data_IF_693577699625
#
_entry.id   IF_693577699625
#
_cell.length_a   1.000
_cell.length_b   1.000
_cell.length_c   1.000
_cell.angle_alpha   90.00
_cell.angle_beta   90.00
_cell.angle_gamma   90.00
#
_symmetry.space_group_name_H-M   'P 1'
#
loop_
_entity.id
_entity.type
_entity.pdbx_description
1 polymer ?
#
# COMPACT_ATOMS: atom_id res chain seq x y z
N UNK A 1 36.47 -61.61 14.60
CA UNK A 1 35.44 -61.18 15.37
C UNK A 1 34.87 -59.40 14.60
N UNK A 2 34.55 -58.65 13.27
CA UNK A 2 34.45 -57.85 13.15
C UNK A 2 33.35 -57.02 13.55
N UNK A 3 33.45 -55.90 14.40
CA UNK A 3 32.87 -55.06 15.09
C UNK A 3 32.34 -53.93 14.42
N UNK A 4 31.03 -53.64 13.39
CA UNK A 4 30.63 -52.54 12.24
C UNK A 4 30.06 -51.92 13.20
N UNK A 5 30.64 -50.95 13.42
CA UNK A 5 30.46 -49.45 13.77
C UNK A 5 29.10 -48.91 12.79
N UNK A 6 28.11 -48.38 13.09
CA UNK A 6 27.06 -48.26 12.82
C UNK A 6 26.67 -46.27 13.28
N UNK A 7 27.28 -45.75 12.48
CA UNK A 7 27.65 -44.58 12.51
C UNK A 7 26.28 -43.93 12.24
N UNK A 8 25.13 -43.44 13.27
CA UNK A 8 23.89 -42.89 12.74
C UNK A 8 24.02 -41.30 12.65
N UNK A 9 23.95 -40.83 11.27
CA UNK A 9 23.98 -39.48 10.89
C UNK A 9 22.30 -38.90 11.28
N UNK A 10 22.29 -38.41 12.18
CA UNK A 10 21.03 -37.17 12.48
C UNK A 10 20.68 -36.13 11.71
N UNK A 11 20.07 -36.25 10.64
CA UNK A 11 19.89 -35.06 9.92
C UNK A 11 19.15 -34.37 10.84
N UNK A 12 19.70 -33.39 11.50
CA UNK A 12 18.72 -32.42 12.04
C UNK A 12 18.25 -30.96 10.94
N UNK A 13 17.11 -31.68 11.07
CA UNK A 13 16.40 -30.57 9.95
C UNK A 13 16.00 -29.63 10.71
N UNK A 14 16.66 -28.04 10.35
CA UNK A 14 16.45 -26.93 10.46
C UNK A 14 14.71 -26.45 10.28
N UNK A 15 13.94 -26.68 10.43
CA UNK A 15 12.60 -25.90 10.16
C UNK A 15 12.98 -24.54 10.28
N UNK A 16 13.13 -23.58 9.26
CA UNK A 16 13.39 -22.17 8.99
C UNK A 16 11.74 -21.90 9.28
N UNK A 17 10.99 -21.81 10.35
CA UNK A 17 10.01 -21.06 10.43
C UNK A 17 9.90 -19.41 9.78
N UNK A 18 9.61 -19.43 8.41
CA UNK A 18 9.71 -17.92 8.07
C UNK A 18 8.36 -17.12 8.52
N UNK A 19 8.71 -16.51 9.47
CA UNK A 19 7.17 -15.90 9.50
C UNK A 19 7.01 -14.63 8.56
N UNK A 20 6.42 -15.02 7.48
CA UNK A 20 6.08 -14.15 7.12
C UNK A 20 5.09 -13.18 7.85
N UNK A 21 5.60 -11.73 7.92
CA UNK A 21 4.90 -11.15 9.04
C UNK A 21 4.50 -10.34 7.69
N UNK A 22 3.64 -10.85 6.89
CA UNK A 22 2.54 -9.47 6.03
C UNK A 22 2.28 -8.48 7.08
N UNK A 23 2.59 -6.81 6.89
CA UNK A 23 1.80 -6.06 7.56
C UNK A 23 0.52 -6.81 6.66
N UNK A 24 -0.66 -6.34 7.83
CA UNK A 24 -2.43 -6.61 7.82
C UNK A 24 -2.63 -5.56 6.53
N UNK A 25 -2.57 -5.80 5.28
CA UNK A 25 -2.84 -5.26 4.25
C UNK A 25 -4.86 -4.51 4.29
N UNK A 26 -4.44 -3.39 4.70
CA UNK A 26 -5.58 -2.60 4.95
C UNK A 26 -6.78 -2.68 3.71
N UNK A 27 -7.90 -3.89 3.86
CA UNK A 27 -8.77 -3.83 2.66
C UNK A 27 -9.34 -2.54 2.84
N UNK A 28 -9.13 -1.93 1.46
CA UNK A 28 -10.03 -0.79 1.23
C UNK A 28 -11.40 -1.59 0.60
N UNK A 29 -12.37 -1.08 1.44
CA UNK A 29 -13.82 -0.70 1.06
C UNK A 29 -14.20 -0.49 -0.70
N UNK A 30 -14.86 -1.26 -1.20
CA UNK A 30 -15.75 -0.37 -2.32
C UNK A 30 -16.68 0.72 -2.17
N UNK A 31 -16.83 1.22 -0.54
CA UNK A 31 -18.36 1.64 -0.20
C UNK A 31 -17.13 3.09 0.47
N UNK A 32 -17.49 4.05 1.33
CA UNK A 32 -17.42 5.20 1.94
C UNK A 32 -16.84 4.38 3.17
N UNK A 33 -15.88 5.46 3.87
CA UNK A 33 -14.97 5.69 2.66
C UNK A 33 -13.87 4.86 2.27
N UNK A 34 -13.54 5.08 1.08
CA UNK A 34 -12.69 4.59 0.25
C UNK A 34 -11.60 4.59 0.51
N UNK A 35 -10.32 5.75 0.79
CA UNK A 35 -9.02 5.39 1.59
C UNK A 35 -9.12 5.33 2.63
N UNK A 36 -7.86 4.84 3.35
CA UNK A 36 -7.48 4.48 4.14
C UNK A 36 -7.97 5.19 5.64
N UNK A 37 -8.20 4.98 6.38
CA UNK A 37 -9.11 5.83 7.55
C UNK A 37 -7.85 6.54 8.29
N UNK A 38 -6.57 6.57 8.12
CA UNK A 38 -5.85 7.56 8.59
C UNK A 38 -5.44 8.59 7.68
N UNK A 39 -5.96 8.45 6.53
CA UNK A 39 -5.71 9.61 5.18
C UNK A 39 -6.60 10.89 5.61
N UNK A 40 -5.74 12.11 5.26
CA UNK A 40 -6.90 13.00 5.83
C UNK A 40 -6.65 13.74 4.63
N UNK A 41 -7.42 13.74 3.14
CA UNK A 41 -7.37 14.30 2.43
C UNK A 41 -8.58 14.87 1.93
N UNK A 42 -8.92 16.44 2.63
CA UNK A 42 -10.10 17.29 2.30
C UNK A 42 -10.18 18.07 0.79
N UNK A 43 -11.21 18.16 0.40
CA UNK A 43 -11.60 18.62 -0.82
C UNK A 43 -10.85 17.89 -2.05
N UNK A 44 -10.80 16.45 -1.69
CA UNK A 44 -10.00 16.28 -2.69
C UNK A 44 -10.90 15.59 -4.25
N UNK A 45 -10.49 15.98 -5.39
CA UNK A 45 -11.38 16.17 -6.68
C UNK A 45 -10.73 15.23 -7.19
N UNK A 46 -11.91 14.16 -7.61
CA UNK A 46 -11.64 12.82 -8.40
C UNK A 46 -11.79 13.78 -10.23
N UNK A 47 -10.56 12.62 -10.67
CA UNK A 47 -10.19 12.65 -11.99
C UNK A 47 -9.62 11.34 -12.58
N UNK A 48 -10.14 10.93 -14.05
CA UNK A 48 -10.11 9.85 -14.94
C UNK A 48 -9.13 10.44 -15.77
N UNK A 49 -7.93 9.69 -16.19
CA UNK A 49 -6.89 10.23 -17.11
C UNK A 49 -6.30 8.82 -17.43
N UNK A 50 -6.20 8.00 -18.75
CA UNK A 50 -5.55 6.93 -19.35
C UNK A 50 -4.16 6.63 -18.36
N UNK A 51 -4.32 5.59 -18.08
CA UNK A 51 -2.78 5.11 -17.22
C UNK A 51 -1.59 5.08 -17.84
N UNK A 52 -0.60 5.73 -17.62
CA UNK A 52 0.87 6.27 -18.20
C UNK A 52 1.32 4.93 -18.38
N UNK A 53 1.12 3.59 -17.58
CA UNK A 53 1.93 2.44 -18.09
C UNK A 53 0.86 1.66 -18.65
N UNK A 54 0.50 1.43 -18.85
CA UNK A 54 -0.83 0.46 -19.02
C UNK A 54 -2.26 1.24 -20.07
N UNK A 55 -1.92 1.45 -21.84
CA UNK A 55 -1.93 2.33 -22.51
C UNK A 55 -3.59 1.90 -22.94
N UNK A 56 -4.73 2.30 -23.11
CA UNK A 56 -6.11 2.15 -23.17
C UNK A 56 -6.60 1.73 -22.01
N UNK A 57 -5.90 1.69 -21.06
CA UNK A 57 -6.31 1.26 -19.18
C UNK A 57 -6.68 3.06 -19.44
N UNK A 58 -7.58 3.02 -17.97
CA UNK A 58 -7.63 4.29 -17.23
C UNK A 58 -7.59 4.27 -15.44
N UNK A 59 -6.92 4.76 -14.91
CA UNK A 59 -7.28 5.26 -13.79
C UNK A 59 -8.30 6.74 -13.12
N UNK A 60 -8.42 5.99 -11.94
CA UNK A 60 -9.12 7.61 -11.54
C UNK A 60 -7.97 7.90 -10.28
N UNK A 61 -8.30 9.18 -10.21
CA UNK A 61 -7.14 9.96 -9.20
C UNK A 61 -7.84 10.85 -8.51
N UNK A 62 -7.61 10.62 -7.16
CA UNK A 62 -8.01 11.97 -6.26
C UNK A 62 -6.64 12.66 -5.89
N UNK A 63 -6.76 13.87 -6.19
CA UNK A 63 -5.76 14.89 -5.92
C UNK A 63 -6.27 15.98 -4.61
N UNK A 64 -5.79 16.45 -3.50
CA UNK A 64 -6.18 17.13 -2.38
C UNK A 64 -4.76 17.14 -1.55
N UNK A 65 -5.14 18.42 -0.70
CA UNK A 65 -4.38 19.10 0.60
C UNK A 65 -4.21 17.80 1.25
N UNK A 66 -3.29 17.77 1.68
CA UNK A 66 -2.91 16.76 2.48
C UNK A 66 -2.66 16.61 4.13
N UNK A 67 -3.49 16.76 4.96
CA UNK A 67 -3.56 17.45 6.51
C UNK A 67 -2.68 16.52 7.49
N UNK A 68 -1.74 16.67 8.17
CA UNK A 68 -1.65 15.82 8.96
C UNK A 68 -1.51 15.41 10.24
N UNK A 69 -2.59 16.29 10.82
CA UNK A 69 -3.03 16.08 12.14
C UNK A 69 -4.40 17.03 12.43
N UNK A 70 -5.61 16.20 12.83
CA UNK A 70 -6.45 16.99 13.53
C UNK A 70 -5.97 18.42 14.02
N UNK A 71 -7.25 19.57 13.72
CA UNK A 71 -6.86 21.19 14.12
C UNK A 71 -5.76 21.68 13.14
N UNK A 72 -5.19 20.83 12.32
CA UNK A 72 -4.17 21.85 11.36
C UNK A 72 -5.11 22.25 9.83
N UNK A 73 -5.00 23.51 9.64
CA UNK A 73 -5.46 23.47 8.59
C UNK A 73 -4.92 23.57 7.32
N UNK A 74 -4.67 22.84 6.55
CA UNK A 74 -3.97 22.39 5.35
C UNK A 74 -2.52 21.54 5.87
N UNK A 75 -2.45 20.84 5.15
CA UNK A 75 -0.65 20.19 5.59
C UNK A 75 0.34 21.15 4.48
N UNK A 76 1.46 20.16 4.93
CA UNK A 76 2.77 21.22 4.00
C UNK A 76 2.91 20.79 2.19
N UNK A 77 2.11 19.89 2.07
CA UNK A 77 1.93 18.75 0.53
C UNK A 77 0.52 19.17 -0.13
N UNK A 78 0.37 18.96 -1.29
CA UNK A 78 -0.68 18.09 -2.06
C UNK A 78 -0.71 16.53 -2.34
N UNK A 79 -1.18 15.99 -1.85
CA UNK A 79 -1.23 14.58 -2.04
C UNK A 79 -1.77 13.66 -3.20
N UNK A 80 -1.43 12.76 -3.96
CA UNK A 80 -1.74 12.01 -4.89
C UNK A 80 -2.57 10.67 -4.69
N UNK A 81 -3.95 10.63 -5.02
CA UNK A 81 -4.35 8.68 -4.68
C UNK A 81 -4.82 8.29 -6.22
N UNK A 82 -4.46 6.94 -6.55
CA UNK A 82 -5.08 6.46 -7.60
C UNK A 82 -5.63 5.13 -7.62
N UNK A 83 -6.52 4.54 -8.35
CA UNK A 83 -6.94 3.48 -8.58
C UNK A 83 -7.55 2.92 -9.67
N UNK A 84 -6.99 1.91 -10.58
CA UNK A 84 -7.75 1.51 -11.77
C UNK A 84 -9.04 1.59 -11.85
N UNK A 85 -9.66 1.90 -12.95
CA UNK A 85 -11.19 2.32 -12.76
C UNK A 85 -11.94 0.89 -12.54
N UNK A 86 -11.81 0.19 -12.99
CA UNK A 86 -12.16 -1.42 -13.34
C UNK A 86 -11.81 -1.76 -11.51
N UNK A 87 -11.46 -1.40 -10.84
CA UNK A 87 -11.45 -2.17 -9.40
C UNK A 87 -11.01 -0.80 -8.50
N UNK A 88 -12.20 0.00 -7.82
CA UNK A 88 -11.80 0.71 -7.19
C UNK A 88 -11.67 0.83 -4.94
N UNK A 89 -11.16 -0.75 -5.22
CA UNK A 89 -10.83 -1.18 -4.34
C UNK A 89 -9.16 -0.92 -3.91
N UNK A 90 -7.93 -1.17 -4.95
CA UNK A 90 -7.37 -0.86 -5.34
C UNK A 90 -6.20 0.15 -5.19
N UNK A 91 -6.95 1.21 -4.52
CA UNK A 91 -6.06 2.63 -4.40
C UNK A 91 -4.35 2.58 -3.76
N UNK A 92 -3.88 3.33 -4.78
CA UNK A 92 -2.32 3.48 -4.17
C UNK A 92 -2.02 4.84 -4.04
N UNK A 93 -1.01 4.73 -2.93
CA UNK A 93 -0.81 6.41 -2.36
C UNK A 93 0.59 6.31 -3.60
N UNK A 94 -0.05 7.58 -4.50
CA UNK A 94 0.90 8.26 -5.29
C UNK A 94 2.21 8.74 -4.69
N UNK A 95 1.93 9.26 -3.61
CA UNK A 95 2.80 10.47 -2.55
C UNK A 95 2.07 11.51 -2.98
N UNK A 96 3.16 12.67 -2.59
CA UNK A 96 2.92 14.12 -2.59
C UNK A 96 3.44 14.27 -4.44
N UNK A 97 2.28 15.50 -4.79
CA UNK A 97 2.76 15.82 -5.92
C UNK A 97 3.08 17.43 -5.72
N UNK A 98 3.44 18.40 -5.29
CA UNK A 98 3.48 19.05 -4.66
C UNK A 98 4.21 19.27 -2.92
N UNK A 99 5.16 20.07 -2.29
CA UNK A 99 5.35 20.12 -1.50
C UNK A 99 5.87 21.58 -1.28
N UNK A 100 5.51 22.51 -0.29
CA UNK A 100 6.09 23.31 -0.03
C UNK A 100 7.06 23.53 1.04
N UNK A 101 8.47 24.14 1.60
CA UNK A 101 9.19 23.93 2.36
C UNK A 101 8.42 24.98 3.25
N UNK A 102 8.44 25.81 4.57
CA UNK A 102 7.83 27.12 5.34
C UNK A 102 9.74 26.87 5.84
#
# INVERSE_FOLDING_TARGET
MKIHSYLAIACAAAMFCACNSSAPTQEIGTGNPYLPLWEHLPDGEPRVFEDPDNPGKFRAYIIGSHDLRVGSYCGPDIRMWSAPVEDLTAWVDEGPIFTYNI
#
